data_IF_416237947414
#
_entry.id   IF_416237947414
#
_cell.length_a   1.000
_cell.length_b   1.000
_cell.length_c   1.000
_cell.angle_alpha   90.00
_cell.angle_beta   90.00
_cell.angle_gamma   90.00
#
_symmetry.space_group_name_H-M   'P 1'
#
loop_
_entity.id
_entity.type
_entity.pdbx_description
1 polymer ?
#
# COMPACT_ATOMS: atom_id res chain seq x y z
N UNK A 1 -18.23 -21.48 -18.64
CA UNK A 1 -16.96 -20.64 -17.06
C UNK A 1 -16.99 -19.55 -17.29
N UNK A 2 -17.67 -18.76 -16.88
CA UNK A 2 -18.21 -17.46 -16.82
C UNK A 2 -16.56 -17.23 -16.15
N UNK A 3 -15.40 -17.00 -16.50
CA UNK A 3 -14.23 -16.48 -16.32
C UNK A 3 -14.76 -14.70 -15.61
N UNK A 4 -14.54 -14.51 -14.38
CA UNK A 4 -14.86 -13.19 -13.90
C UNK A 4 -13.37 -12.24 -14.44
N UNK A 5 -13.15 -10.81 -15.08
CA UNK A 5 -12.25 -10.46 -15.27
C UNK A 5 -11.85 -9.48 -14.22
N UNK A 6 -10.53 -10.30 -13.69
CA UNK A 6 -9.73 -10.24 -13.02
C UNK A 6 -8.66 -8.98 -13.36
N UNK A 7 -9.41 -7.60 -12.90
CA UNK A 7 -8.44 -6.34 -13.04
C UNK A 7 -7.07 -6.68 -12.45
N UNK A 8 -6.32 -5.91 -13.27
CA UNK A 8 -4.66 -5.94 -13.54
C UNK A 8 -4.28 -4.56 -13.18
N UNK A 9 -3.65 -3.99 -11.86
CA UNK A 9 -3.31 -2.66 -12.32
C UNK A 9 -1.55 -3.09 -11.49
N UNK A 10 -0.97 -1.75 -12.49
CA UNK A 10 0.52 -1.81 -12.04
C UNK A 10 0.71 -0.19 -11.81
N UNK A 11 1.48 0.94 -10.74
CA UNK A 11 1.47 1.60 -10.14
C UNK A 11 2.82 2.29 -9.97
N UNK A 12 3.47 3.50 -10.44
CA UNK A 12 4.73 3.73 -9.91
C UNK A 12 4.20 5.38 -9.02
N UNK A 13 5.22 5.56 -7.68
CA UNK A 13 4.75 6.71 -7.44
C UNK A 13 6.02 7.42 -6.94
N UNK A 14 6.12 8.36 -6.37
CA UNK A 14 7.17 9.19 -5.85
C UNK A 14 7.23 10.04 -4.84
N UNK A 15 7.77 10.10 -3.53
CA UNK A 15 7.74 10.80 -2.31
C UNK A 15 8.63 12.10 -2.16
N UNK A 16 9.19 12.73 -1.33
CA UNK A 16 10.64 13.45 -1.14
C UNK A 16 11.56 12.80 -1.03
N UNK A 17 11.67 11.64 -0.54
CA UNK A 17 12.80 10.98 -0.18
C UNK A 17 12.86 9.71 -0.39
N UNK A 18 11.58 8.90 -1.14
CA UNK A 18 11.16 7.57 -1.45
C UNK A 18 10.55 7.75 -2.77
N UNK A 19 10.42 6.14 -3.42
CA UNK A 19 9.93 5.88 -4.86
C UNK A 19 9.03 4.46 -4.28
N UNK A 20 8.81 4.30 -4.57
CA UNK A 20 7.61 3.13 -4.29
C UNK A 20 6.89 2.68 -6.17
N UNK A 21 6.88 1.24 -6.44
CA UNK A 21 6.44 0.52 -7.00
C UNK A 21 5.30 -0.81 -6.78
N UNK A 22 4.31 -0.94 -7.46
CA UNK A 22 3.13 -2.03 -6.85
C UNK A 22 2.28 -2.31 -7.97
N UNK A 23 2.20 -3.41 -7.81
CA UNK A 23 0.58 -4.08 -8.20
C UNK A 23 -0.27 -4.50 -8.00
N UNK A 24 -1.40 -4.86 -8.37
CA UNK A 24 -2.62 -5.21 -7.58
C UNK A 24 -3.69 -6.07 -8.90
N UNK A 25 -4.08 -6.88 -7.81
CA UNK A 25 -4.89 -8.11 -8.89
C UNK A 25 -6.64 -8.04 -7.99
N UNK A 26 -7.94 -7.37 -9.06
CA UNK A 26 -8.89 -7.45 -7.92
C UNK A 26 -8.74 -6.35 -6.91
N UNK A 27 -7.82 -5.26 -6.90
CA UNK A 27 -7.99 -4.10 -5.91
C UNK A 27 -9.26 -2.77 -5.87
N UNK A 28 -10.25 -3.18 -7.56
CA UNK A 28 -11.22 -2.25 -7.79
C UNK A 28 -12.21 -2.65 -7.54
N UNK A 29 -12.27 -4.40 -7.53
CA UNK A 29 -13.39 -5.05 -8.33
C UNK A 29 -13.87 -5.69 -6.23
N UNK A 30 -15.30 -6.04 -6.40
CA UNK A 30 -15.35 -7.03 -5.22
C UNK A 30 -14.95 -8.24 -5.30
N UNK A 31 -14.56 -8.80 -3.87
CA UNK A 31 -13.99 -10.03 -3.79
C UNK A 31 -12.40 -10.43 -3.24
N UNK A 32 -12.20 -11.28 -4.29
CA UNK A 32 -10.65 -11.50 -3.22
C UNK A 32 -9.24 -10.45 -4.08
N UNK A 33 -8.74 -9.86 -3.24
CA UNK A 33 -7.71 -8.79 -4.14
C UNK A 33 -6.44 -9.31 -3.53
N UNK A 34 -5.10 -9.16 -4.68
CA UNK A 34 -3.67 -9.47 -4.15
C UNK A 34 -2.89 -7.98 -4.78
N UNK A 35 -2.07 -7.58 -3.71
CA UNK A 35 -1.23 -6.83 -3.99
C UNK A 35 0.38 -7.30 -3.90
N UNK A 36 1.41 -6.44 -4.46
CA UNK A 36 2.32 -6.50 -4.11
C UNK A 36 3.24 -5.05 -4.35
N UNK A 37 4.34 -4.45 -3.64
CA UNK A 37 5.28 -3.64 -3.55
C UNK A 37 6.41 -3.67 -3.20
N UNK A 38 7.24 -2.40 -3.85
CA UNK A 38 8.40 -2.00 -3.21
C UNK A 38 8.56 -0.71 -2.85
N UNK A 39 8.84 -0.56 -1.88
CA UNK A 39 9.16 0.75 -1.34
C UNK A 39 10.82 1.22 -1.30
N UNK A 40 11.48 1.76 -1.71
CA UNK A 40 12.87 2.47 -2.00
C UNK A 40 12.84 4.02 -0.93
N UNK A 41 14.20 3.66 -0.21
CA UNK A 41 13.73 5.58 0.92
C UNK A 41 15.65 5.30 0.51
N UNK A 42 16.03 6.34 -0.07
CA UNK A 42 17.84 6.64 0.22
C UNK A 42 18.14 6.55 1.80
N UNK A 43 17.51 7.30 2.46
CA UNK A 43 17.97 7.64 3.93
C UNK A 43 17.60 6.34 4.99
N UNK A 44 16.73 5.73 5.04
CA UNK A 44 15.99 4.57 5.79
C UNK A 44 16.02 2.95 4.86
N UNK A 45 16.15 2.90 3.79
CA UNK A 45 16.17 1.46 2.71
C UNK A 45 15.15 1.65 2.41
N UNK A 46 14.97 0.03 2.01
CA UNK A 46 13.74 -0.74 1.55
C UNK A 46 12.30 -1.88 2.09
N UNK A 47 11.60 -1.67 1.81
CA UNK A 47 10.35 -2.69 1.96
C UNK A 47 9.70 -3.11 0.53
N UNK A 48 9.35 -4.48 0.58
CA UNK A 48 8.64 -5.16 -0.08
C UNK A 48 7.80 -5.74 0.64
N UNK A 49 6.54 -5.50 0.11
CA UNK A 49 5.51 -6.08 0.78
C UNK A 49 4.43 -7.47 -0.49
N UNK A 50 3.49 -8.22 0.01
CA UNK A 50 2.59 -9.02 -0.71
C UNK A 50 1.73 -9.35 0.23
N UNK A 51 0.39 -8.47 -0.30
CA UNK A 51 -0.99 -8.40 0.66
C UNK A 51 -1.65 -9.33 -0.25
N UNK A 52 -2.82 -9.65 0.68
CA UNK A 52 -4.31 -10.74 0.33
C UNK A 52 -5.36 -9.89 0.97
N UNK A 53 -6.58 -9.54 0.48
CA UNK A 53 -7.61 -8.77 0.82
C UNK A 53 -9.02 -8.97 0.30
N UNK A 54 -10.19 -8.77 1.16
CA UNK A 54 -11.34 -8.92 0.40
C UNK A 54 -12.09 -7.87 0.23
N UNK A 55 -12.21 -7.55 -0.84
CA UNK A 55 -13.30 -5.72 -1.01
C UNK A 55 -14.81 -6.77 -0.87
N UNK A 56 -15.06 -5.12 -0.25
CA UNK A 56 -16.49 -5.55 0.05
C UNK A 56 -17.60 -4.76 -0.40
N UNK A 57 -18.19 -4.64 -1.40
CA UNK A 57 -18.74 -2.82 -1.55
C UNK A 57 -19.82 -2.97 -0.78
N UNK A 58 -19.63 -1.52 -0.58
CA UNK A 58 -20.97 -0.91 0.63
C UNK A 58 -21.65 0.58 -0.04
N UNK A 59 -22.01 0.42 -1.11
CA UNK A 59 -23.43 1.16 -1.90
C UNK A 59 -21.70 1.97 -2.96
N UNK A 60 -21.34 3.79 -2.63
CA UNK A 60 -20.63 4.15 -3.49
C UNK A 60 -19.21 4.05 -2.93
N UNK A 61 -18.74 2.93 -1.47
CA UNK A 61 -17.66 2.61 -1.09
C UNK A 61 -17.31 1.18 -1.46
N UNK A 62 -15.94 0.91 -1.39
CA UNK A 62 -15.50 -0.32 -1.75
C UNK A 62 -14.26 -0.36 -0.15
N UNK A 63 -14.59 -0.98 0.73
CA UNK A 63 -13.75 -1.56 2.10
C UNK A 63 -13.52 -2.85 1.72
N UNK A 64 -12.02 -2.58 2.02
CA UNK A 64 -10.97 -3.74 2.44
C UNK A 64 -10.44 -3.95 3.33
N UNK A 65 -10.35 -5.31 3.75
CA UNK A 65 -9.91 -6.13 4.95
C UNK A 65 -9.04 -7.02 4.14
N UNK A 66 -8.27 -6.66 5.17
CA UNK A 66 -6.89 -8.32 4.43
C UNK A 66 -5.35 -7.69 5.51
N UNK A 67 -4.53 -8.69 5.19
CA UNK A 67 -3.27 -8.85 5.88
C UNK A 67 -2.61 -8.61 4.55
N UNK A 68 -0.66 -8.68 4.91
CA UNK A 68 0.28 -8.40 3.79
C UNK A 68 1.43 -8.84 5.08
N UNK A 69 2.52 -9.55 3.94
CA UNK A 69 3.30 -9.71 4.55
C UNK A 69 4.87 -9.23 4.00
N UNK A 70 5.55 -8.07 4.98
CA UNK A 70 6.50 -7.26 4.80
C UNK A 70 7.86 -7.59 5.25
N UNK A 71 9.07 -7.71 4.14
CA UNK A 71 10.11 -8.00 4.43
C UNK A 71 11.01 -6.47 4.19
N UNK A 72 11.57 -6.08 5.10
CA UNK A 72 12.36 -4.75 4.94
C UNK A 72 13.72 -5.21 5.71
N UNK A 73 14.75 -4.31 4.87
CA UNK A 73 16.25 -4.19 4.83
C UNK A 73 16.36 -2.34 5.41
N UNK A 74 15.99 -2.31 6.52
CA UNK A 74 16.55 -0.93 6.83
C UNK A 74 18.01 -0.95 6.72
N UNK A 75 18.48 0.75 6.41
CA UNK A 75 19.76 1.17 6.38
C UNK A 75 20.39 0.76 8.20
N UNK A 76 19.68 1.29 9.16
CA UNK A 76 19.70 1.23 10.48
C UNK A 76 18.98 -0.29 10.85
N UNK A 77 19.79 -1.17 11.40
CA UNK A 77 18.85 -2.25 12.09
C UNK A 77 19.34 -3.70 11.45
N UNK A 78 18.93 -4.67 11.56
CA UNK A 78 18.52 -5.62 11.01
C UNK A 78 17.82 -5.89 9.74
N UNK A 79 17.92 -6.57 9.16
CA UNK A 79 16.79 -7.12 8.02
C UNK A 79 15.78 -7.79 9.28
N UNK A 80 14.28 -7.92 8.57
CA UNK A 80 13.36 -7.98 9.32
C UNK A 80 12.59 -8.30 8.66
N UNK A 81 11.11 -9.20 8.84
CA UNK A 81 9.82 -9.52 8.35
C UNK A 81 9.05 -8.92 9.78
N UNK A 82 7.82 -8.70 9.00
CA UNK A 82 6.40 -8.49 9.68
C UNK A 82 5.43 -9.12 8.55
N UNK A 83 4.32 -9.37 9.67
CA UNK A 83 2.56 -9.91 9.12
C UNK A 83 1.66 -8.52 9.40
N UNK A 84 1.28 -7.77 8.44
CA UNK A 84 0.16 -6.60 8.97
C UNK A 84 -1.16 -6.78 8.88
N UNK A 85 -2.06 -6.55 9.58
CA UNK A 85 -3.15 -6.72 9.06
C UNK A 85 -4.25 -5.16 9.29
N UNK A 86 -5.08 -4.82 8.16
CA UNK A 86 -5.50 -3.57 8.82
C UNK A 86 -6.73 -3.57 7.37
N UNK A 87 -6.59 -2.46 6.68
CA UNK A 87 -7.99 -2.48 5.70
C UNK A 87 -7.79 -0.74 5.14
N UNK A 88 -8.98 -0.98 4.21
CA UNK A 88 -9.19 0.57 3.50
C UNK A 88 -10.13 0.91 3.03
N UNK A 89 -10.60 2.01 2.58
CA UNK A 89 -12.09 2.18 2.25
C UNK A 89 -11.47 2.74 0.50
N UNK A 90 -12.56 2.59 -0.41
CA UNK A 90 -12.37 3.92 -1.92
C UNK A 90 -13.79 4.14 -2.10
N UNK A 91 -13.76 5.53 -2.49
CA UNK A 91 -15.23 5.96 -2.93
C UNK A 91 -14.93 6.79 -3.85
N UNK A 92 -15.65 6.42 -4.92
CA UNK A 92 -15.40 6.67 -6.26
C UNK A 92 -16.41 8.12 -6.40
N UNK A 93 -16.23 8.66 -6.94
CA UNK A 93 -17.34 10.33 -7.24
C UNK A 93 -17.38 10.43 -8.96
N UNK A 94 -18.19 10.01 -9.24
CA UNK A 94 -18.04 10.38 -10.86
C UNK A 94 -17.90 9.07 -11.34
N UNK A 95 -17.32 9.07 -13.26
CA UNK A 95 -16.54 8.63 -13.52
C UNK A 95 -14.91 8.36 -13.55
N UNK A 96 -14.35 9.30 -12.96
CA UNK A 96 -12.78 9.67 -13.04
C UNK A 96 -12.08 9.98 -11.66
N UNK A 97 -13.49 10.20 -11.17
CA UNK A 97 -12.50 10.88 -9.68
C UNK A 97 -12.82 9.43 -8.36
N UNK A 98 -11.81 9.81 -7.48
CA UNK A 98 -12.11 8.61 -6.24
C UNK A 98 -10.92 9.21 -5.59
N UNK A 99 -11.93 9.28 -3.99
CA UNK A 99 -10.87 8.98 -2.94
C UNK A 99 -10.68 8.03 -2.43
N UNK A 100 -9.13 7.50 -1.15
CA UNK A 100 -9.31 6.54 -0.63
C UNK A 100 -8.08 6.73 0.51
N UNK A 101 -7.90 6.02 1.54
CA UNK A 101 -7.43 5.80 2.72
C UNK A 101 -6.84 3.95 2.97
N UNK A 102 -6.22 4.17 3.79
CA UNK A 102 -5.78 2.67 4.35
C UNK A 102 -5.16 2.88 5.49
N UNK A 103 -5.04 1.46 5.54
CA UNK A 103 -3.90 1.36 7.30
C UNK A 103 -3.90 0.20 7.50
N UNK A 104 -2.64 -0.46 7.80
CA UNK A 104 -2.04 -1.59 8.29
C UNK A 104 -1.51 -1.38 9.22
N UNK A 105 -1.31 -2.06 10.13
CA UNK A 105 -0.78 -2.44 11.37
C UNK A 105 0.07 -3.94 11.34
N UNK A 106 1.58 -3.88 12.07
CA UNK A 106 1.86 -5.18 12.86
C UNK A 106 2.30 -4.52 14.33
N UNK A 107 2.26 -5.69 15.04
CA UNK A 107 2.64 -5.59 16.46
C UNK A 107 4.08 -6.40 16.79
N UNK A 108 4.58 -5.76 17.53
CA UNK A 108 6.50 -7.28 17.95
C UNK A 108 5.66 -8.26 17.95
N UNK A 109 4.99 -8.86 18.07
CA UNK A 109 4.27 -10.62 18.05
C UNK A 109 4.33 -11.06 16.73
N UNK A 110 3.72 -10.00 15.53
CA UNK A 110 3.70 -10.77 14.03
C UNK A 110 5.13 -10.66 13.86
N UNK A 111 5.82 -9.94 13.93
CA UNK A 111 7.31 -8.99 13.40
C UNK A 111 8.69 -9.45 13.65
N UNK A 112 9.57 -10.11 12.81
CA UNK A 112 11.13 -10.19 13.40
C UNK A 112 12.10 -8.92 12.71
N UNK A 113 13.19 -8.85 13.36
CA UNK A 113 14.25 -7.60 13.45
C UNK A 113 13.42 -5.99 13.56
N UNK A 114 12.24 -6.37 13.81
CA UNK A 114 11.38 -4.58 14.12
C UNK A 114 10.62 -5.06 15.57
N UNK A 115 10.21 -3.81 16.31
CA UNK A 115 9.08 -3.89 17.11
C UNK A 115 8.19 -3.69 16.36
N UNK A 116 7.71 -2.77 15.70
CA UNK A 116 6.46 -2.65 14.65
C UNK A 116 6.12 -2.16 13.70
N UNK A 117 5.38 -2.64 12.55
CA UNK A 117 5.07 -1.94 11.27
C UNK A 117 3.90 -1.39 11.03
N UNK A 118 4.27 -0.17 10.78
CA UNK A 118 2.89 0.71 10.78
C UNK A 118 2.93 1.78 8.86
N UNK A 119 1.63 1.70 8.61
CA UNK A 119 1.59 2.20 7.19
C UNK A 119 -0.20 2.81 7.26
N UNK A 120 0.16 4.54 6.47
CA UNK A 120 -0.99 4.85 6.51
C UNK A 120 -1.01 4.86 5.18
N UNK A 121 -1.75 5.27 4.15
CA UNK A 121 -2.40 5.91 3.47
C UNK A 121 -3.07 6.26 2.65
N UNK A 122 -3.68 7.65 2.37
CA UNK A 122 -4.33 8.52 1.96
C UNK A 122 -4.39 9.35 0.55
N UNK A 123 -4.94 9.22 -0.22
CA UNK A 123 -5.48 10.51 -0.74
C UNK A 123 -6.55 10.59 -2.05
N UNK A 124 -6.22 10.96 -3.24
CA UNK A 124 -7.05 10.84 -4.25
C UNK A 124 -6.60 10.81 -5.73
N UNK A 125 -7.82 10.11 -6.53
CA UNK A 125 -7.04 9.40 -7.85
C UNK A 125 -7.82 10.12 -8.93
N UNK A 126 -7.64 10.08 -10.27
CA UNK A 126 -8.04 11.09 -11.46
C UNK A 126 -7.49 10.27 -12.80
N UNK A 127 -8.66 9.54 -13.06
CA UNK A 127 -8.27 8.82 -14.04
C UNK A 127 -8.23 9.73 -15.08
N UNK A 128 -7.22 10.06 -16.42
CA UNK A 128 -7.27 10.90 -17.35
C UNK A 128 -7.62 10.64 -18.62
N UNK A 129 -7.58 9.02 -18.75
CA UNK A 129 -7.93 8.23 -19.62
C UNK A 129 -7.16 7.22 -19.35
N UNK A 130 -8.41 5.77 -20.10
CA UNK A 130 -8.03 4.57 -19.63
C UNK A 130 -7.13 4.24 -20.38
N UNK A 131 -5.88 3.38 -19.89
CA UNK A 131 -6.68 2.93 -18.56
C UNK A 131 -5.53 3.42 -17.59
N UNK A 132 -4.86 4.93 -17.87
CA UNK A 132 -3.99 5.90 -17.02
C UNK A 132 -4.81 6.49 -15.55
N UNK A 133 -4.23 6.19 -14.67
CA UNK A 133 -5.04 7.18 -13.67
C UNK A 133 -3.81 8.13 -12.46
N UNK A 134 -4.15 8.87 -12.19
CA UNK A 134 -3.03 9.76 -11.56
C UNK A 134 -3.39 9.63 -10.42
N UNK A 135 -2.38 9.57 -9.18
CA UNK A 135 -2.48 9.75 -8.03
C UNK A 135 -1.72 10.52 -7.40
N UNK A 136 -2.85 11.10 -6.26
CA UNK A 136 -1.69 11.82 -5.18
C UNK A 136 -2.05 11.77 -3.59
N UNK A 137 -1.58 11.78 -2.94
CA UNK A 137 -1.63 11.39 -1.93
C UNK A 137 -0.83 12.13 -0.49
N UNK A 138 -1.10 11.08 1.03
CA UNK A 138 -0.25 11.65 1.79
C UNK A 138 0.42 9.70 2.20
N UNK A 139 1.41 9.65 2.32
CA UNK A 139 1.61 8.23 2.68
C UNK A 139 2.85 8.19 4.18
N UNK A 140 2.50 7.51 4.87
CA UNK A 140 3.49 7.10 6.19
C UNK A 140 3.46 5.77 6.13
N UNK A 141 4.98 5.49 6.13
CA UNK A 141 5.09 3.82 6.44
C UNK A 141 6.08 3.89 7.28
N UNK A 142 5.82 3.33 8.95
CA UNK A 142 7.32 3.61 9.63
C UNK A 142 7.58 2.12 10.47
N UNK A 143 8.45 2.06 10.73
CA UNK A 143 9.33 0.91 10.86
C UNK A 143 10.06 0.94 12.48
N UNK A 144 9.36 0.36 13.32
CA UNK A 144 9.79 0.86 14.82
C UNK A 144 11.00 -0.17 15.16
N UNK A 145 12.39 0.57 15.44
CA UNK A 145 13.79 -0.20 15.66
C UNK A 145 13.61 -0.83 16.93
N UNK A 146 14.01 -2.09 16.92
CA UNK A 146 14.07 -3.24 18.08
C UNK A 146 15.72 -3.03 18.89
N UNK A 147 15.20 -3.28 20.25
CA UNK A 147 16.95 -3.35 21.08
C UNK A 147 17.70 -1.87 21.01
N UNK A 148 17.13 -0.72 20.92
CA UNK A 148 17.91 0.05 20.94
C UNK A 148 17.75 1.04 19.31
N UNK A 149 17.38 0.04 18.45
CA UNK A 149 17.74 0.59 16.94
C UNK A 149 16.55 1.54 17.01
N UNK A 150 16.95 2.98 15.96
CA UNK A 150 16.54 4.10 15.57
C UNK A 150 15.12 3.59 14.85
N UNK A 151 13.87 4.25 14.85
CA UNK A 151 12.71 4.12 14.07
C UNK A 151 13.38 4.52 12.90
N UNK A 152 12.58 4.00 11.73
CA UNK A 152 12.74 4.01 10.01
C UNK A 152 11.28 4.46 9.05
N UNK A 153 11.26 6.21 8.94
CA UNK A 153 10.36 6.31 8.26
C UNK A 153 10.59 5.75 6.96
N UNK A 154 10.11 5.00 6.20
CA UNK A 154 10.33 4.62 4.55
C UNK A 154 9.98 5.61 3.89
N UNK A 155 8.50 6.09 4.04
CA UNK A 155 7.21 7.13 3.57
C UNK A 155 6.92 7.91 4.44
N UNK A 156 6.94 9.36 4.61
CA UNK A 156 6.64 10.15 5.31
C UNK A 156 6.55 11.69 4.51
N UNK A 157 5.34 11.94 3.87
CA UNK A 157 4.97 12.80 3.15
C UNK A 157 4.05 12.73 2.18
N UNK A 158 3.68 13.90 1.58
CA UNK A 158 3.13 14.06 0.19
C UNK A 158 3.83 13.33 -0.82
N UNK A 159 2.71 12.47 -1.61
CA UNK A 159 3.18 12.05 -2.98
C UNK A 159 2.32 12.09 -4.19
N UNK A 160 2.99 11.66 -5.58
CA UNK A 160 2.41 11.20 -6.86
C UNK A 160 2.68 10.29 -7.50
N UNK A 161 1.57 9.97 -8.29
CA UNK A 161 2.10 8.55 -8.95
C UNK A 161 1.03 8.35 -9.69
N UNK A 162 1.61 7.21 -10.70
CA UNK A 162 0.74 7.25 -11.65
C UNK A 162 0.48 5.42 -11.81
N UNK A 163 -1.16 4.73 -12.36
CA UNK A 163 -1.33 4.10 -12.60
C UNK A 163 -1.87 3.36 -13.93
N UNK A 164 -1.51 2.07 -13.88
CA UNK A 164 -2.73 1.72 -15.57
C UNK A 164 -3.07 0.60 -14.94
N UNK A 165 -4.42 0.08 -15.31
CA UNK A 165 -5.16 -0.78 -15.15
C UNK A 165 -5.47 -1.62 -16.38
N UNK A 166 -5.83 -2.94 -16.05
CA UNK A 166 -6.38 -3.43 -17.62
C UNK A 166 -7.40 -4.74 -16.58
#
# INVERSE_FOLDING_TARGET
TCALPISISINGSAGQDYTHLGFGMGTETSGLAMTGGWTHNDDDGDAASLGLGLNIPLGPFLATVGGKGIYTNPNDGDEGYAAAVGGGLQWKIGDSFGLFGEYYYSPDSLSSGIDSYEEANAGARWTIMRPITIEAGYRYLNLAGKDGNRDNALADGPYVGVSAGF
#
